data_IF_922263865923
#
_entry.id   IF_922263865923
#
_cell.length_a   1.000
_cell.length_b   1.000
_cell.length_c   1.000
_cell.angle_alpha   90.00
_cell.angle_beta   90.00
_cell.angle_gamma   90.00
#
_symmetry.space_group_name_H-M   'P 1'
#
loop_
_entity.id
_entity.type
_entity.pdbx_description
1 polymer ?
#
# COMPACT_ATOMS: atom_id res chain seq x y z
N UNK A 1 57.32 -23.03 10.84
CA UNK A 1 57.30 -23.49 12.04
C UNK A 1 56.34 -23.21 13.24
N UNK A 2 55.63 -24.02 13.47
CA UNK A 2 55.13 -24.48 14.54
C UNK A 2 55.23 -24.08 15.89
N UNK A 3 54.71 -24.54 16.86
CA UNK A 3 54.07 -25.50 17.15
C UNK A 3 52.54 -24.84 17.88
N UNK A 4 51.44 -25.77 18.48
CA UNK A 4 50.84 -26.36 19.35
C UNK A 4 50.94 -26.49 20.60
N UNK A 5 49.62 -26.70 21.04
CA UNK A 5 49.40 -27.00 22.65
C UNK A 5 48.35 -27.43 22.62
N UNK A 6 47.83 -28.75 23.20
CA UNK A 6 46.93 -29.49 23.42
C UNK A 6 46.93 -28.65 25.09
N UNK A 7 45.40 -29.43 25.10
CA UNK A 7 44.78 -29.62 26.94
C UNK A 7 44.20 -28.87 27.58
N UNK A 8 43.12 -30.25 27.76
CA UNK A 8 41.91 -30.54 29.19
C UNK A 8 41.47 -29.51 29.43
N UNK A 9 39.52 -29.81 29.55
CA UNK A 9 39.06 -30.81 30.56
C UNK A 9 38.91 -30.23 31.57
N UNK A 10 37.43 -29.79 31.98
CA UNK A 10 36.99 -30.28 33.28
C UNK A 10 35.60 -30.27 33.21
N UNK A 11 35.29 -31.35 33.49
CA UNK A 11 33.68 -31.65 34.04
C UNK A 11 33.11 -30.47 35.06
N UNK A 12 31.51 -30.29 35.00
CA UNK A 12 30.68 -30.04 35.79
C UNK A 12 29.51 -30.29 35.63
N UNK A 13 29.15 -31.45 36.41
CA UNK A 13 27.71 -32.44 37.02
C UNK A 13 26.90 -31.15 37.48
N UNK A 14 26.13 -31.01 36.38
CA UNK A 14 24.17 -30.35 36.79
C UNK A 14 23.04 -30.86 36.25
N UNK A 15 23.08 -32.24 37.31
CA UNK A 15 22.04 -32.78 37.30
C UNK A 15 20.45 -31.96 37.02
N UNK A 16 20.04 -32.28 35.98
CA UNK A 16 18.39 -31.15 36.05
C UNK A 16 17.64 -32.37 35.45
N UNK A 17 16.70 -32.28 36.23
CA UNK A 17 15.06 -33.58 35.99
C UNK A 17 15.35 -33.46 34.69
N UNK A 18 15.05 -34.69 33.74
CA UNK A 18 14.16 -34.45 32.97
C UNK A 18 12.73 -34.55 32.76
N UNK A 19 12.42 -34.21 32.24
CA UNK A 19 10.61 -34.17 32.29
C UNK A 19 10.55 -34.73 31.32
N UNK A 20 10.00 -36.50 31.48
CA UNK A 20 9.86 -37.38 30.66
C UNK A 20 8.49 -37.02 30.07
N UNK A 21 8.63 -36.40 28.58
CA UNK A 21 7.54 -36.43 27.57
C UNK A 21 6.27 -37.40 27.43
N UNK A 22 6.58 -38.51 27.58
CA UNK A 22 5.76 -40.09 27.88
C UNK A 22 4.52 -39.86 28.59
N UNK A 23 3.85 -38.90 29.66
CA UNK A 23 2.95 -39.41 30.38
C UNK A 23 1.99 -38.34 30.46
N UNK A 24 1.69 -37.64 28.79
CA UNK A 24 0.30 -37.03 28.45
C UNK A 24 0.15 -37.79 27.27
N UNK A 25 -0.28 -38.60 27.24
CA UNK A 25 -1.10 -39.44 26.03
C UNK A 25 -1.45 -38.83 24.89
N UNK A 26 -0.59 -37.57 24.18
CA UNK A 26 -1.03 -37.13 23.09
C UNK A 26 0.07 -37.76 21.78
N UNK A 27 -0.67 -38.95 21.47
CA UNK A 27 0.42 -39.29 20.53
C UNK A 27 -0.30 -38.67 18.90
N UNK A 28 1.05 -37.84 18.81
CA UNK A 28 1.70 -36.98 17.72
C UNK A 28 2.56 -37.65 16.35
N UNK A 29 2.34 -39.22 16.58
CA UNK A 29 2.86 -39.75 15.19
C UNK A 29 1.70 -39.46 14.08
N UNK A 30 0.44 -39.52 14.33
CA UNK A 30 -0.50 -39.70 13.21
C UNK A 30 -0.36 -38.30 12.33
N UNK A 31 0.57 -37.17 11.95
CA UNK A 31 0.84 -36.14 11.59
C UNK A 31 1.32 -36.10 10.39
N UNK A 32 2.13 -36.95 9.91
CA UNK A 32 3.27 -36.76 9.01
C UNK A 32 2.85 -38.03 8.17
N UNK A 33 2.33 -37.56 7.09
CA UNK A 33 1.46 -38.36 5.49
C UNK A 33 0.24 -38.71 5.03
N UNK A 34 -0.30 -37.95 4.02
CA UNK A 34 -1.48 -38.10 3.32
C UNK A 34 -1.77 -36.50 2.84
N UNK A 35 -1.63 -36.48 1.40
CA UNK A 35 -2.02 -35.72 0.74
C UNK A 35 -4.04 -36.30 0.36
N UNK A 36 -4.74 -35.01 0.02
CA UNK A 36 -5.68 -35.04 -0.72
C UNK A 36 -6.61 -34.14 0.69
N UNK A 37 -7.49 -32.95 0.49
CA UNK A 37 -8.53 -32.89 0.74
C UNK A 37 -8.39 -31.25 0.88
N UNK A 38 -9.00 -30.57 0.07
CA UNK A 38 -9.05 -29.07 -0.08
C UNK A 38 -11.02 -28.81 0.36
N UNK A 39 -11.08 -28.02 1.92
CA UNK A 39 -11.75 -27.24 2.38
C UNK A 39 -11.49 -26.67 3.67
N UNK A 40 -11.80 -25.51 2.80
CA UNK A 40 -11.91 -23.83 3.99
C UNK A 40 -11.81 -24.12 5.49
N UNK A 41 -10.71 -23.56 5.99
CA UNK A 41 -10.34 -23.07 7.09
C UNK A 41 -9.21 -22.32 6.96
N UNK A 42 -10.06 -21.37 6.52
CA UNK A 42 -8.78 -19.83 6.69
C UNK A 42 -9.02 -19.20 7.57
N UNK A 43 -8.00 -18.90 8.63
CA UNK A 43 -7.67 -18.05 9.66
C UNK A 43 -8.26 -18.78 11.13
N UNK A 44 -7.62 -19.89 11.55
CA UNK A 44 -6.90 -20.39 12.86
C UNK A 44 -5.21 -20.19 12.71
N UNK A 45 -5.02 -19.31 13.25
CA UNK A 45 -3.47 -19.05 13.79
C UNK A 45 -3.29 -20.42 14.82
N UNK A 46 -2.80 -21.45 14.52
CA UNK A 46 -2.17 -22.55 15.74
C UNK A 46 -0.97 -22.13 16.48
N UNK A 47 -0.65 -21.29 15.32
CA UNK A 47 0.94 -20.86 15.82
C UNK A 47 0.59 -20.00 17.31
N UNK A 48 -0.43 -19.49 17.63
CA UNK A 48 -0.55 -18.39 18.83
C UNK A 48 -1.43 -19.17 19.76
N UNK A 49 -1.76 -20.58 19.75
CA UNK A 49 -2.17 -21.39 20.48
C UNK A 49 -0.83 -22.01 21.30
N UNK A 50 -0.29 -22.76 20.37
CA UNK A 50 1.58 -22.90 20.24
C UNK A 50 2.54 -22.82 21.71
N UNK A 51 2.33 -21.56 20.87
CA UNK A 51 3.42 -20.03 21.43
C UNK A 51 2.97 -19.62 23.13
N UNK A 52 1.88 -19.92 23.32
CA UNK A 52 1.05 -19.27 24.68
C UNK A 52 1.05 -20.63 25.68
N UNK A 53 1.13 -21.85 25.48
CA UNK A 53 1.99 -23.01 26.13
C UNK A 53 3.03 -23.19 26.68
N UNK A 54 3.82 -23.07 25.24
CA UNK A 54 5.79 -23.20 25.45
C UNK A 54 6.35 -22.20 26.87
N UNK A 55 5.37 -20.99 26.42
CA UNK A 55 6.48 -19.74 27.06
C UNK A 55 5.81 -19.12 28.06
N UNK A 56 6.12 -19.66 29.40
CA UNK A 56 6.08 -19.92 30.67
C UNK A 56 6.66 -18.34 31.10
N UNK A 57 6.84 -17.37 30.43
CA UNK A 57 7.61 -15.76 30.74
C UNK A 57 6.29 -14.92 30.69
N UNK A 58 6.07 -14.31 32.00
CA UNK A 58 5.22 -13.63 32.03
C UNK A 58 5.85 -12.13 31.66
N UNK A 59 6.05 -12.16 29.94
CA UNK A 59 6.06 -11.25 29.47
C UNK A 59 4.62 -10.12 29.24
N UNK A 60 4.83 -9.40 30.02
CA UNK A 60 3.87 -7.93 29.58
C UNK A 60 3.37 -7.80 28.23
N UNK A 61 1.75 -8.57 28.13
CA UNK A 61 1.98 -8.44 26.24
C UNK A 61 1.14 -7.23 26.07
N UNK A 62 1.89 -5.99 25.84
CA UNK A 62 1.94 -4.99 25.74
C UNK A 62 0.65 -4.75 24.23
N UNK A 63 -0.57 -4.78 24.70
CA UNK A 63 -1.46 -4.52 23.85
C UNK A 63 -0.98 -3.91 22.86
N UNK A 64 -0.69 -4.49 21.43
CA UNK A 64 -0.55 -3.92 20.38
C UNK A 64 -1.64 -2.68 19.97
N UNK A 65 -1.65 -1.56 19.73
CA UNK A 65 -1.85 -0.42 19.57
C UNK A 65 -3.41 -0.50 18.50
N UNK A 66 -4.59 -0.39 18.83
CA UNK A 66 -5.62 -0.87 17.69
C UNK A 66 -5.46 0.12 16.64
N UNK A 67 -5.66 -0.43 15.58
CA UNK A 67 -5.32 0.46 14.09
C UNK A 67 -6.69 0.11 12.95
N UNK A 68 -6.86 1.30 12.44
CA UNK A 68 -8.09 1.04 11.56
C UNK A 68 -7.73 0.41 10.77
N UNK A 69 -9.14 0.02 10.14
CA UNK A 69 -8.94 -0.90 8.51
C UNK A 69 -8.46 -0.01 7.66
N UNK A 70 -7.64 -0.48 6.70
CA UNK A 70 -6.82 0.38 5.49
C UNK A 70 -8.26 0.21 4.62
N UNK A 71 -7.88 1.50 3.61
CA UNK A 71 -9.09 2.03 2.49
C UNK A 71 -8.36 1.64 1.07
N UNK A 72 -9.05 0.83 0.49
CA UNK A 72 -8.54 0.55 -1.39
C UNK A 72 -9.12 1.52 -2.41
N UNK A 73 -8.80 2.41 -2.88
CA UNK A 73 -9.67 3.27 -4.51
C UNK A 73 -9.03 2.78 -5.29
N UNK A 74 -9.88 2.70 -6.54
CA UNK A 74 -9.38 2.73 -7.85
C UNK A 74 -9.47 4.24 -8.24
N UNK A 75 -8.62 4.90 -8.89
CA UNK A 75 -8.10 6.22 -9.69
C UNK A 75 -7.98 5.98 -11.83
N UNK A 76 -8.72 6.27 -12.20
CA UNK A 76 -8.49 6.81 -13.46
C UNK A 76 -7.84 7.84 -13.71
N UNK A 77 -6.67 8.25 -14.70
CA UNK A 77 -5.72 9.45 -15.02
C UNK A 77 -6.04 9.05 -16.86
N UNK A 78 -5.80 10.24 -16.66
CA UNK A 78 -5.21 10.72 -18.26
C UNK A 78 -4.18 10.46 -18.59
N UNK A 79 -3.81 10.23 -19.86
CA UNK A 79 -2.27 9.42 -19.83
C UNK A 79 -1.27 10.75 -19.13
N UNK A 80 -1.42 12.22 -19.59
CA UNK A 80 -0.62 13.24 -19.65
C UNK A 80 -0.47 13.28 -18.23
N UNK A 81 -1.37 13.07 -17.04
CA UNK A 81 -1.16 13.29 -15.96
C UNK A 81 -0.57 12.79 -15.39
N UNK A 82 -0.57 11.02 -15.48
CA UNK A 82 0.58 9.66 -15.17
C UNK A 82 1.71 10.22 -15.81
N UNK A 83 1.86 10.47 -16.63
CA UNK A 83 3.20 11.03 -17.09
C UNK A 83 3.91 12.04 -16.54
N UNK A 84 3.33 13.44 -16.41
CA UNK A 84 3.73 14.44 -15.51
C UNK A 84 3.51 15.00 -14.28
N UNK A 85 2.97 13.85 -13.13
CA UNK A 85 2.46 13.95 -12.55
C UNK A 85 1.20 15.21 -11.95
N UNK A 86 1.06 14.96 -11.00
CA UNK A 86 -0.79 16.17 -10.91
C UNK A 86 -1.11 16.03 -9.03
N UNK A 87 -1.36 17.17 -8.79
CA UNK A 87 -1.95 16.78 -7.80
C UNK A 87 -3.65 16.74 -7.41
N UNK A 88 -4.27 15.77 -6.77
CA UNK A 88 -5.78 16.13 -7.05
C UNK A 88 -6.27 15.75 -5.79
N UNK A 89 -7.80 16.28 -5.66
CA UNK A 89 -8.03 16.02 -4.43
C UNK A 89 -9.48 15.16 -4.65
N UNK A 90 -9.36 14.30 -3.88
CA UNK A 90 -10.32 12.84 -3.65
C UNK A 90 -11.38 13.04 -2.92
N UNK A 91 -12.48 12.78 -2.99
CA UNK A 91 -13.65 12.74 -1.96
C UNK A 91 -14.02 11.55 -1.68
N UNK A 92 -13.50 10.70 -0.10
CA UNK A 92 -13.40 9.09 0.35
C UNK A 92 -15.03 9.73 1.47
N UNK A 93 -15.90 8.57 1.68
CA UNK A 93 -17.08 8.38 2.42
C UNK A 93 -16.05 7.89 3.41
N UNK A 94 -15.72 8.09 4.63
CA UNK A 94 -14.98 7.37 5.53
C UNK A 94 -15.15 7.74 7.01
N UNK A 95 -14.78 6.27 8.25
CA UNK A 95 -14.46 7.12 9.44
C UNK A 95 -13.53 7.64 9.39
N UNK A 96 -13.82 9.09 10.61
CA UNK A 96 -12.72 9.74 10.66
C UNK A 96 -12.63 10.03 12.18
N UNK A 97 -11.68 10.80 12.63
CA UNK A 97 -11.56 11.26 13.79
C UNK A 97 -12.18 12.48 13.64
N UNK A 98 -13.46 12.32 15.05
CA UNK A 98 -14.20 13.29 15.15
C UNK A 98 -13.02 14.82 15.42
N UNK A 99 -13.32 15.98 14.77
CA UNK A 99 -13.03 17.53 15.20
C UNK A 99 -13.28 18.25 15.98
N UNK A 100 -14.61 17.75 16.59
CA UNK A 100 -15.12 18.60 17.54
C UNK A 100 -14.17 18.18 18.84
N UNK A 101 -13.85 17.22 19.11
CA UNK A 101 -13.52 16.41 20.11
C UNK A 101 -11.84 15.65 20.07
N UNK A 102 -11.46 15.87 19.16
CA UNK A 102 -9.89 15.04 18.64
C UNK A 102 -9.62 13.68 19.21
N UNK A 103 -11.22 13.23 18.48
CA UNK A 103 -11.10 11.76 19.30
C UNK A 103 -11.47 11.53 20.68
N UNK A 104 -11.35 11.93 21.65
CA UNK A 104 -11.79 11.56 22.88
C UNK A 104 -13.13 11.34 23.24
N UNK A 105 -14.12 11.37 22.44
CA UNK A 105 -15.74 11.29 22.69
C UNK A 105 -15.83 12.46 23.85
N UNK A 106 -15.32 13.03 24.39
CA UNK A 106 -16.03 14.12 25.37
C UNK A 106 -16.05 15.45 24.43
N UNK A 107 -16.97 16.47 24.99
CA UNK A 107 -17.36 18.01 24.66
C UNK A 107 -15.52 18.68 25.27
N UNK A 108 -15.17 19.57 23.99
CA UNK A 108 -14.10 20.03 24.81
C UNK A 108 -13.85 21.14 25.92
N UNK A 109 -12.83 20.64 26.95
CA UNK A 109 -12.78 20.98 28.07
C UNK A 109 -13.30 20.15 29.18
N UNK A 110 -14.05 19.31 28.75
CA UNK A 110 -14.74 18.06 29.78
C UNK A 110 -13.48 17.56 30.06
N UNK A 111 -13.88 17.17 31.65
CA UNK A 111 -12.82 16.15 32.27
C UNK A 111 -13.31 15.02 31.67
N UNK A 112 -11.84 13.60 31.94
CA UNK A 112 -11.87 12.58 31.54
C UNK A 112 -11.97 11.40 32.55
N UNK A 113 -12.80 10.47 33.03
CA UNK A 113 -13.06 9.92 34.10
C UNK A 113 -12.72 8.13 33.77
N UNK A 114 -12.33 7.53 34.86
CA UNK A 114 -12.01 6.39 34.50
C UNK A 114 -13.52 5.61 34.49
N UNK A 115 -13.41 4.69 33.51
CA UNK A 115 -14.51 3.92 32.88
C UNK A 115 -14.76 3.25 33.95
N UNK A 116 -16.25 3.25 34.52
CA UNK A 116 -16.13 2.34 35.72
C UNK A 116 -16.63 0.77 35.30
N UNK A 117 -17.39 0.52 34.38
CA UNK A 117 -17.00 -0.51 33.52
C UNK A 117 -15.87 -1.46 33.56
N UNK A 118 -14.94 -1.06 33.07
CA UNK A 118 -13.77 -1.51 33.06
C UNK A 118 -12.78 -1.20 33.94
N UNK A 119 -12.61 -0.06 35.13
CA UNK A 119 -11.84 0.15 35.90
C UNK A 119 -10.44 0.84 35.06
N UNK A 120 -10.73 1.17 34.07
CA UNK A 120 -9.65 1.90 33.00
C UNK A 120 -8.73 0.76 32.24
N UNK A 121 -8.90 -0.32 32.34
CA UNK A 121 -8.38 -1.43 31.52
C UNK A 121 -8.75 -1.90 29.87
N UNK A 122 -10.04 -0.90 29.58
CA UNK A 122 -10.68 -0.91 28.21
C UNK A 122 -10.90 -1.88 27.83
N UNK A 123 -10.91 -3.50 29.05
CA UNK A 123 -11.21 -4.80 28.05
C UNK A 123 -12.14 -4.98 28.93
N UNK A 124 -13.35 -5.60 29.25
CA UNK A 124 -14.29 -6.66 30.12
C UNK A 124 -13.94 -8.20 29.88
N UNK A 125 -13.47 -9.02 30.76
CA UNK A 125 -12.90 -10.29 31.25
C UNK A 125 -14.67 -10.57 31.60
N UNK A 126 -15.26 -12.02 30.30
CA UNK A 126 -16.45 -12.59 30.20
C UNK A 126 -16.10 -13.80 30.95
N UNK A 127 -16.43 -15.08 31.71
CA UNK A 127 -15.83 -16.26 31.40
C UNK A 127 -18.02 -16.93 31.45
N UNK A 128 -17.36 -17.59 30.00
CA UNK A 128 -18.41 -18.14 29.48
C UNK A 128 -18.12 -19.57 29.73
N UNK A 129 -18.95 -20.34 30.39
CA UNK A 129 -19.58 -21.58 31.05
C UNK A 129 -20.00 -22.36 30.07
N UNK A 130 -19.24 -23.21 29.44
CA UNK A 130 -20.21 -24.72 28.93
C UNK A 130 -20.03 -25.72 29.59
N UNK A 131 -20.86 -26.70 29.25
CA UNK A 131 -21.19 -27.81 30.61
C UNK A 131 -19.95 -28.36 30.75
N UNK A 132 -18.60 -28.60 30.13
CA UNK A 132 -17.62 -29.08 30.04
C UNK A 132 -16.00 -28.54 30.32
N UNK A 133 -16.58 -27.23 30.07
CA UNK A 133 -14.91 -26.23 29.90
C UNK A 133 -15.31 -24.83 30.43
N UNK A 134 -14.66 -24.22 31.66
CA UNK A 134 -15.27 -22.47 31.48
C UNK A 134 -13.57 -22.16 30.98
N UNK A 135 -14.14 -21.03 29.63
CA UNK A 135 -13.34 -20.28 29.29
C UNK A 135 -13.01 -19.00 29.44
N UNK A 136 -12.19 -18.04 29.43
CA UNK A 136 -12.09 -16.68 29.96
C UNK A 136 -11.99 -15.73 28.51
N UNK A 137 -13.03 -14.81 27.89
CA UNK A 137 -13.10 -14.29 26.78
C UNK A 137 -12.90 -12.59 27.69
N UNK A 138 -11.70 -12.26 26.94
CA UNK A 138 -11.55 -10.60 26.84
C UNK A 138 -12.41 -9.91 25.77
N UNK A 139 -12.97 -9.00 26.01
CA UNK A 139 -13.67 -8.22 24.85
C UNK A 139 -13.78 -6.68 25.68
N UNK A 140 -13.98 -6.33 24.45
CA UNK A 140 -13.72 -4.72 24.24
C UNK A 140 -14.62 -4.19 24.73
N UNK A 141 -14.52 -3.34 26.09
CA UNK A 141 -15.62 -2.24 26.99
C UNK A 141 -16.45 -1.91 26.14
N UNK A 142 -17.32 -1.70 25.66
CA UNK A 142 -18.69 -1.45 24.86
C UNK A 142 -18.81 0.28 25.76
N UNK A 143 -18.40 0.63 26.71
CA UNK A 143 -19.36 1.64 27.56
C UNK A 143 -17.96 2.95 27.21
N UNK A 144 -16.81 2.49 27.67
CA UNK A 144 -15.68 3.38 26.90
C UNK A 144 -14.92 3.05 25.28
N UNK A 145 -15.28 2.03 24.90
CA UNK A 145 -14.92 1.00 23.97
C UNK A 145 -13.13 1.44 23.64
N UNK A 146 -12.84 0.86 24.93
CA UNK A 146 -11.50 0.46 24.41
C UNK A 146 -10.39 1.39 24.65
N UNK A 147 -11.09 2.75 25.15
CA UNK A 147 -9.95 3.89 25.60
C UNK A 147 -9.74 3.87 27.42
N UNK A 148 -10.49 2.90 28.34
CA UNK A 148 -10.40 2.91 29.54
C UNK A 148 -10.92 4.38 30.36
N UNK A 149 -11.31 5.31 29.41
CA UNK A 149 -12.16 6.26 29.98
C UNK A 149 -13.44 6.94 29.55
N UNK A 150 -14.25 7.62 30.53
CA UNK A 150 -15.19 8.03 29.71
C UNK A 150 -15.27 9.61 30.27
N UNK A 151 -15.96 10.54 29.34
CA UNK A 151 -15.86 11.72 29.40
C UNK A 151 -16.91 12.28 30.16
N UNK A 152 -17.21 13.24 31.04
CA UNK A 152 -18.26 13.61 32.14
C UNK A 152 -19.40 14.40 30.76
N UNK A 153 -19.07 14.46 29.98
CA UNK A 153 -19.87 15.15 28.99
C UNK A 153 -19.68 14.28 27.64
N UNK A 154 -20.54 13.86 27.20
CA UNK A 154 -20.30 13.39 25.58
C UNK A 154 -20.13 14.58 24.58
N UNK A 155 -19.39 14.50 24.09
CA UNK A 155 -19.26 15.08 22.24
C UNK A 155 -20.82 14.98 21.55
N UNK A 156 -21.48 16.47 21.25
CA UNK A 156 -22.57 16.34 20.75
C UNK A 156 -22.71 15.56 19.29
N UNK A 157 -21.42 15.69 18.48
CA UNK A 157 -21.08 15.41 17.15
C UNK A 157 -21.07 14.15 16.99
N UNK A 158 -20.14 13.22 17.77
CA UNK A 158 -20.11 11.89 17.65
C UNK A 158 -20.35 11.09 18.80
N UNK A 159 -20.91 11.94 19.95
CA UNK A 159 -22.00 10.87 21.20
C UNK A 159 -21.25 10.04 21.93
N UNK A 160 -19.69 10.64 21.51
CA UNK A 160 -18.86 9.65 22.94
C UNK A 160 -17.94 8.64 22.00
N UNK A 161 -17.94 8.36 20.82
CA UNK A 161 -17.66 7.55 20.12
C UNK A 161 -16.31 7.90 19.60
N UNK A 162 -16.10 9.41 19.34
CA UNK A 162 -14.50 10.24 19.20
C UNK A 162 -14.11 9.74 17.46
N UNK A 163 -14.92 9.40 16.66
CA UNK A 163 -15.40 8.88 15.37
C UNK A 163 -16.86 9.28 14.71
N UNK A 164 -16.47 10.08 13.74
CA UNK A 164 -17.99 9.90 12.37
C UNK A 164 -17.47 9.40 11.22
N UNK A 165 -18.56 9.29 10.79
CA UNK A 165 -18.71 8.50 9.20
C UNK A 165 -18.74 10.22 8.68
N UNK A 166 -17.95 10.33 7.79
CA UNK A 166 -17.75 11.72 6.73
C UNK A 166 -16.84 11.32 4.96
N UNK A 167 -17.77 12.43 4.31
CA UNK A 167 -16.88 12.94 3.55
C UNK A 167 -15.59 13.55 3.87
N UNK A 168 -14.74 13.17 3.28
CA UNK A 168 -13.68 13.33 3.60
C UNK A 168 -12.85 14.06 2.46
N UNK A 169 -12.15 15.28 2.29
CA UNK A 169 -11.50 15.57 1.19
C UNK A 169 -9.93 15.35 0.88
N UNK A 170 -9.21 14.10 0.60
CA UNK A 170 -7.74 14.06 0.69
C UNK A 170 -7.20 14.68 -0.65
N UNK A 171 -6.29 15.65 -0.23
CA UNK A 171 -4.93 16.07 -1.17
C UNK A 171 -3.89 15.46 -1.57
N UNK A 172 -4.09 14.56 -2.83
CA UNK A 172 -3.09 13.16 -3.14
C UNK A 172 -1.79 14.16 -4.28
N UNK A 173 -0.56 14.25 -3.97
CA UNK A 173 0.09 14.14 -4.89
C UNK A 173 0.80 13.30 -5.67
N UNK A 174 0.42 12.86 -7.16
CA UNK A 174 0.45 11.77 -8.25
C UNK A 174 2.13 12.13 -8.40
N UNK A 175 2.97 11.26 -8.13
CA UNK A 175 4.41 11.68 -8.91
C UNK A 175 3.99 11.47 -10.11
N UNK A 176 5.32 11.74 -11.34
CA UNK A 176 5.69 11.93 -12.04
C UNK A 176 6.19 10.27 -13.06
N UNK A 177 5.69 9.87 -14.06
CA UNK A 177 6.12 8.86 -14.39
C UNK A 177 5.41 7.69 -13.93
N UNK A 178 4.41 7.36 -13.46
CA UNK A 178 3.52 6.14 -12.70
C UNK A 178 3.85 4.89 -14.08
N UNK A 179 3.01 3.79 -13.50
CA UNK A 179 3.26 2.93 -13.90
C UNK A 179 1.22 2.79 -14.29
N UNK A 180 0.61 2.08 -15.01
CA UNK A 180 -0.58 1.71 -15.05
C UNK A 180 -0.48 0.08 -13.61
N UNK A 181 -1.70 0.59 -13.34
CA UNK A 181 -1.53 -0.33 -11.86
C UNK A 181 -0.77 -0.34 -10.46
N UNK A 182 0.03 0.84 -10.65
CA UNK A 182 0.67 1.12 -9.72
C UNK A 182 0.09 1.82 -8.27
N UNK A 183 0.20 1.60 -7.05
CA UNK A 183 -0.29 2.15 -6.09
C UNK A 183 0.28 3.06 -5.43
N UNK A 184 -0.30 3.99 -4.57
CA UNK A 184 0.02 5.05 -4.01
C UNK A 184 -0.21 4.97 -2.28
N UNK A 185 0.07 4.79 -1.74
CA UNK A 185 0.63 4.66 -0.37
C UNK A 185 -0.08 5.88 0.71
N UNK A 186 -1.11 6.61 1.40
CA UNK A 186 -1.05 7.80 1.99
C UNK A 186 -1.42 6.76 3.62
N UNK A 187 -0.56 7.25 4.76
CA UNK A 187 -0.24 6.51 5.75
C UNK A 187 -1.36 7.31 6.33
N UNK A 188 -1.89 6.95 7.23
CA UNK A 188 -2.79 7.53 8.32
C UNK A 188 -4.37 7.92 7.22
N UNK A 189 -4.19 7.52 5.89
CA UNK A 189 -5.26 8.01 5.00
C UNK A 189 -6.43 6.95 5.29
N UNK A 190 -7.06 6.22 6.01
CA UNK A 190 -7.73 4.77 5.85
C UNK A 190 -8.85 5.45 7.08
N UNK A 191 -9.55 4.04 7.56
CA UNK A 191 -10.38 4.18 8.40
C UNK A 191 -9.97 4.80 9.73
N UNK A 192 -10.62 5.25 10.90
CA UNK A 192 -10.06 5.72 11.97
C UNK A 192 -10.66 4.99 13.26
N UNK A 193 -10.19 4.57 14.41
CA UNK A 193 -10.96 3.95 15.57
C UNK A 193 -10.67 4.31 16.62
N UNK A 194 -11.88 4.27 17.22
CA UNK A 194 -11.59 4.54 18.67
C UNK A 194 -10.36 4.37 19.56
N UNK A 195 -9.75 5.16 19.94
CA UNK A 195 -8.39 5.19 21.17
C UNK A 195 -7.29 4.48 20.19
N UNK A 196 -7.37 4.38 18.82
CA UNK A 196 -6.07 3.99 18.07
C UNK A 196 -5.81 5.06 16.68
N UNK A 197 -4.81 3.87 16.27
CA UNK A 197 -4.45 4.62 14.59
C UNK A 197 -5.57 4.56 13.71
N UNK A 198 -5.34 5.19 13.16
CA UNK A 198 -6.31 5.06 11.54
C UNK A 198 -5.22 3.92 10.60
N UNK A 199 -6.14 3.42 9.65
CA UNK A 199 -5.20 3.46 8.83
C UNK A 199 -4.83 3.56 7.80
N UNK A 200 -4.48 2.83 6.62
CA UNK A 200 -3.77 3.46 5.79
C UNK A 200 -4.60 3.66 4.01
N UNK A 201 -4.72 4.91 3.45
CA UNK A 201 -5.21 4.72 2.12
C UNK A 201 -4.51 3.85 0.93
N UNK A 202 -4.51 2.95 -0.04
CA UNK A 202 -4.07 2.74 -1.00
C UNK A 202 -5.30 3.40 -2.35
N UNK A 203 -4.55 3.86 -3.02
CA UNK A 203 -4.84 4.46 -4.24
C UNK A 203 -4.21 4.03 -5.06
N UNK A 204 -4.99 3.11 -6.09
CA UNK A 204 -4.48 2.07 -7.18
C UNK A 204 -4.29 3.04 -8.76
N UNK A 205 -3.95 3.39 -8.83
CA UNK A 205 -3.73 3.77 -10.43
C UNK A 205 -3.88 3.28 -11.91
N UNK A 206 -5.04 3.84 -12.70
CA UNK A 206 -5.76 3.24 -13.80
C UNK A 206 -5.04 4.10 -14.61
N UNK A 207 -4.25 4.26 -16.08
CA UNK A 207 -3.89 5.08 -16.64
C UNK A 207 -4.80 4.90 -18.27
N UNK A 208 -5.33 5.84 -18.21
CA UNK A 208 -6.32 5.53 -19.46
C UNK A 208 -5.14 5.44 -21.09
N UNK A 209 -5.52 4.69 -21.60
CA UNK A 209 -4.81 4.52 -23.17
C UNK A 209 -4.34 6.07 -23.48
N UNK A 210 -3.51 6.27 -24.28
CA UNK A 210 -3.18 7.29 -25.26
C UNK A 210 -3.41 7.08 -26.98
N UNK A 211 -4.44 7.47 -27.56
CA UNK A 211 -4.48 7.01 -28.97
C UNK A 211 -2.90 7.17 -29.62
N UNK A 212 -1.98 8.06 -29.42
CA UNK A 212 -0.98 8.61 -30.02
C UNK A 212 0.32 8.23 -29.56
N UNK A 213 0.33 8.05 -28.09
CA UNK A 213 1.32 8.21 -27.22
C UNK A 213 1.53 6.89 -26.49
N UNK A 214 2.59 6.47 -26.05
CA UNK A 214 2.50 4.88 -25.32
C UNK A 214 4.17 5.52 -24.17
N UNK A 215 4.06 4.70 -23.41
CA UNK A 215 5.30 4.90 -22.63
C UNK A 215 6.32 3.58 -22.74
N UNK A 216 7.51 4.00 -22.45
CA UNK A 216 8.64 3.03 -22.59
C UNK A 216 9.39 3.65 -21.89
N UNK A 217 9.50 2.97 -20.80
CA UNK A 217 10.50 3.19 -19.25
C UNK A 217 10.59 4.66 -19.26
N UNK A 218 11.15 5.15 -19.76
CA UNK A 218 11.05 6.83 -19.41
C UNK A 218 10.77 7.99 -20.79
N UNK A 219 11.07 6.91 -22.20
CA UNK A 219 10.77 7.87 -22.82
C UNK A 219 8.97 7.72 -23.43
N UNK A 220 8.74 8.35 -24.23
CA UNK A 220 7.73 8.65 -24.74
C UNK A 220 7.72 8.06 -26.62
N UNK A 221 6.71 7.33 -26.53
CA UNK A 221 6.81 6.38 -27.86
C UNK A 221 5.64 6.76 -29.20
N UNK A 222 5.92 7.24 -30.22
CA UNK A 222 5.02 7.82 -31.22
C UNK A 222 5.14 7.35 -32.26
N UNK A 223 3.87 6.82 -33.17
CA UNK A 223 4.44 6.52 -34.97
C UNK A 223 3.77 8.14 -35.34
N UNK A 224 4.67 8.35 -36.58
CA UNK A 224 4.33 9.15 -37.39
C UNK A 224 5.03 9.12 -39.23
N UNK A 225 3.36 8.99 -39.71
CA UNK A 225 3.42 8.74 -41.08
C UNK A 225 3.95 9.88 -41.88
N UNK A 226 5.06 9.62 -42.87
CA UNK A 226 5.17 11.04 -43.52
C UNK A 226 5.21 10.70 -45.19
N UNK A 227 5.70 11.47 -46.11
CA UNK A 227 5.45 11.44 -47.88
C UNK A 227 6.51 10.50 -47.82
N UNK A 228 6.47 9.66 -48.85
CA UNK A 228 7.86 9.13 -49.39
C UNK A 228 9.09 10.22 -50.03
N UNK A 229 8.37 11.33 -50.50
CA UNK A 229 8.99 12.64 -50.36
C UNK A 229 9.86 13.03 -49.68
N UNK A 230 9.06 13.37 -48.52
CA UNK A 230 9.89 13.80 -46.95
C UNK A 230 11.00 13.14 -46.67
N UNK A 231 10.73 11.75 -46.98
CA UNK A 231 11.81 10.75 -46.53
C UNK A 231 13.11 10.68 -47.30
N UNK A 232 12.89 10.96 -48.79
CA UNK A 232 14.20 10.91 -49.80
C UNK A 232 14.54 12.74 -49.45
N UNK A 233 13.68 14.04 -49.48
CA UNK A 233 14.49 14.88 -49.89
C UNK A 233 14.83 15.55 -48.32
N UNK A 234 14.20 15.22 -47.54
CA UNK A 234 14.43 15.72 -46.16
C UNK A 234 13.03 16.44 -46.08
N UNK A 235 12.62 16.71 -44.94
CA UNK A 235 11.28 17.98 -44.54
C UNK A 235 11.54 17.78 -42.88
N UNK A 236 10.77 18.87 -42.44
CA UNK A 236 10.49 19.80 -41.02
C UNK A 236 8.85 19.56 -40.92
N UNK A 237 8.62 18.69 -40.07
CA UNK A 237 7.31 18.36 -39.77
C UNK A 237 7.28 18.25 -38.35
N UNK A 238 5.82 19.33 -37.84
CA UNK A 238 5.23 19.29 -37.01
C UNK A 238 4.59 18.10 -36.16
N UNK A 239 5.33 18.09 -34.62
CA UNK A 239 5.17 16.67 -33.56
C UNK A 239 4.03 17.75 -32.77
N UNK A 240 2.88 17.15 -32.50
CA UNK A 240 2.33 17.33 -31.25
C UNK A 240 2.24 16.75 -30.41
N UNK A 241 3.17 17.53 -29.33
CA UNK A 241 3.26 16.48 -27.96
C UNK A 241 2.52 16.75 -26.98
N UNK A 242 2.73 15.96 -25.48
CA UNK A 242 1.64 16.26 -24.60
C UNK A 242 2.21 17.69 -23.81
N UNK A 243 3.82 17.93 -24.33
CA UNK A 243 3.95 19.22 -24.11
C UNK A 243 3.73 21.12 -24.98
N UNK A 244 3.22 20.45 -26.10
CA UNK A 244 3.13 21.40 -26.86
C UNK A 244 3.60 21.25 -28.17
N UNK A 245 3.55 22.09 -29.09
CA UNK A 245 4.01 21.34 -30.67
C UNK A 245 5.65 21.43 -31.09
N UNK A 246 5.71 20.66 -31.65
CA UNK A 246 7.45 21.08 -32.06
C UNK A 246 7.71 20.55 -32.93
N UNK A 247 9.21 20.72 -34.16
CA UNK A 247 9.68 21.38 -34.95
C UNK A 247 10.69 20.05 -35.00
N UNK A 248 9.74 18.75 -36.06
CA UNK A 248 10.87 17.87 -35.92
C UNK A 248 11.52 17.57 -37.38
N UNK A 249 12.55 17.72 -37.59
CA UNK A 249 13.58 17.81 -38.76
C UNK A 249 13.86 16.30 -38.90
N UNK A 250 13.10 16.19 -40.14
CA UNK A 250 13.66 14.53 -40.78
C UNK A 250 15.11 14.58 -41.60
N UNK A 251 15.90 13.90 -41.50
CA UNK A 251 16.93 13.86 -42.74
C UNK A 251 16.91 13.68 -43.54
N UNK A 252 17.40 13.68 -44.77
CA UNK A 252 17.18 13.31 -46.32
C UNK A 252 17.57 11.48 -45.96
N UNK A 253 17.28 10.69 -47.08
CA UNK A 253 17.17 9.29 -46.83
C UNK A 253 16.93 8.77 -45.24
N UNK A 254 15.72 9.26 -44.94
CA UNK A 254 14.95 8.61 -43.86
C UNK A 254 14.67 7.19 -44.23
N UNK A 255 14.68 5.89 -43.27
CA UNK A 255 14.47 4.67 -43.96
C UNK A 255 12.76 4.61 -43.49
N UNK A 256 12.42 3.66 -43.68
CA UNK A 256 10.98 3.23 -43.16
C UNK A 256 11.72 2.37 -42.02
N UNK A 257 10.50 2.97 -40.85
CA UNK A 257 11.06 1.93 -39.37
C UNK A 257 12.26 2.77 -38.51
N UNK A 258 12.51 3.83 -39.09
CA UNK A 258 13.20 4.62 -38.23
C UNK A 258 13.51 5.40 -36.92
N UNK A 259 13.85 5.54 -36.28
CA UNK A 259 13.54 5.65 -35.09
C UNK A 259 14.29 7.37 -34.94
N UNK A 260 13.39 8.39 -34.77
CA UNK A 260 13.91 9.95 -34.92
C UNK A 260 13.99 10.53 -32.79
N UNK A 261 14.86 10.44 -32.56
CA UNK A 261 15.19 10.91 -30.80
C UNK A 261 15.09 12.69 -31.02
N UNK A 262 13.98 12.58 -30.28
CA UNK A 262 14.12 13.84 -29.72
C UNK A 262 14.42 14.07 -27.97
N UNK A 263 15.36 14.36 -27.69
CA UNK A 263 15.69 14.81 -26.72
C UNK A 263 15.42 15.59 -25.43
N UNK A 264 15.44 15.11 -24.11
CA UNK A 264 14.81 15.65 -22.62
C UNK A 264 13.06 16.14 -22.95
N UNK A 265 12.75 15.44 -24.22
CA UNK A 265 11.12 15.73 -23.72
C UNK A 265 9.94 14.56 -23.64
N UNK A 266 11.06 13.49 -23.14
CA UNK A 266 10.29 12.44 -22.75
C UNK A 266 9.54 12.50 -21.17
N UNK A 267 9.37 11.60 -20.52
CA UNK A 267 8.61 11.51 -19.08
C UNK A 267 9.92 11.79 -17.84
N UNK A 268 9.39 13.17 -16.79
CA UNK A 268 10.11 13.17 -15.78
C UNK A 268 10.75 12.36 -15.19
N UNK A 269 11.49 12.01 -14.92
CA UNK A 269 12.63 11.43 -14.00
C UNK A 269 12.71 11.80 -12.60
N UNK A 270 11.63 11.80 -11.36
CA UNK A 270 11.82 12.27 -9.79
C UNK A 270 12.68 11.29 -9.32
N UNK A 271 14.22 12.15 -9.13
CA UNK A 271 15.26 11.14 -8.57
C UNK A 271 15.74 11.60 -7.08
N UNK A 272 15.19 11.25 -6.23
CA UNK A 272 15.38 11.64 -4.89
C UNK A 272 14.90 13.22 -4.65
N UNK A 273 14.05 13.60 -5.28
CA UNK A 273 13.13 15.26 -4.66
C UNK A 273 14.39 16.61 -5.43
N UNK A 274 14.83 15.65 -6.56
CA UNK A 274 15.28 16.79 -7.60
C UNK A 274 14.38 16.42 -8.66
N UNK A 275 14.01 17.69 -9.23
CA UNK A 275 14.13 17.30 -10.76
C UNK A 275 15.21 16.77 -11.54
N UNK A 276 14.72 15.26 -12.29
CA UNK A 276 15.98 14.74 -12.79
C UNK A 276 15.90 14.44 -14.17
N UNK A 277 16.52 14.18 -14.69
CA UNK A 277 16.57 14.43 -16.35
C UNK A 277 15.45 13.74 -16.94
N UNK A 278 14.95 14.48 -17.90
CA UNK A 278 13.38 13.78 -19.02
C UNK A 278 13.91 12.62 -19.26
N UNK A 279 13.30 11.78 -19.84
CA UNK A 279 13.58 10.75 -20.86
C UNK A 279 13.29 11.81 -22.16
N UNK A 280 13.39 10.90 -23.38
CA UNK A 280 13.42 11.14 -24.78
C UNK A 280 11.62 10.56 -25.48
N UNK A 281 11.43 11.26 -26.83
CA UNK A 281 10.62 10.78 -27.07
C UNK A 281 10.89 10.29 -28.75
N UNK A 282 10.94 9.30 -28.89
CA UNK A 282 11.12 8.15 -29.89
C UNK A 282 10.28 8.65 -30.91
N UNK A 283 10.14 8.52 -32.14
CA UNK A 283 9.16 8.93 -33.02
C UNK A 283 9.65 7.60 -34.35
N UNK A 284 8.85 6.79 -34.30
CA UNK A 284 8.74 5.99 -35.08
C UNK A 284 8.56 6.33 -36.99
N UNK A 285 9.16 5.89 -37.84
CA UNK A 285 8.44 6.92 -39.12
C UNK A 285 8.77 5.99 -39.83
N UNK A 286 7.25 6.17 -40.38
CA UNK A 286 6.21 5.24 -41.15
C UNK A 286 5.88 6.08 -42.65
N UNK A 287 6.65 5.33 -43.97
CA UNK A 287 6.74 5.91 -44.81
C UNK A 287 5.50 4.93 -45.85
N UNK A 288 4.85 6.53 -45.79
CA UNK A 288 3.45 6.27 -46.78
C UNK A 288 3.80 6.22 -48.62
N UNK A 289 3.45 5.26 -48.71
CA UNK A 289 3.73 5.09 -50.84
C UNK A 289 2.55 5.70 -51.26
N UNK A 290 2.29 6.88 -52.43
CA UNK A 290 1.53 7.42 -53.17
C UNK A 290 0.84 5.80 -54.04
N UNK A 291 -0.36 5.96 -53.91
CA UNK A 291 -1.55 4.62 -54.36
C UNK A 291 -1.57 5.31 -55.80
N UNK A 292 -1.35 6.79 -56.49
CA UNK A 292 -1.55 6.89 -58.32
C UNK A 292 0.07 7.59 -57.87
N UNK A 293 0.71 7.63 -59.32
CA UNK A 293 1.65 7.88 -59.69
C UNK A 293 0.95 8.73 -60.85
N UNK A 294 1.18 10.29 -61.17
CA UNK A 294 1.26 10.69 -62.19
C UNK A 294 2.01 10.35 -63.53
N UNK A 295 1.81 10.04 -65.26
CA UNK A 295 3.13 10.20 -66.08
C UNK A 295 4.05 11.46 -65.92
N UNK A 296 3.73 12.13 -65.31
CA UNK A 296 4.66 13.39 -65.76
C UNK A 296 5.57 13.58 -64.10
N UNK A 297 5.64 12.49 -63.56
CA UNK A 297 6.31 12.56 -62.44
C UNK A 297 7.68 11.49 -62.63
#
# INVERSE_FOLDING_TARGET
AGPGMEGAGYGGYGQGAGFNAGDFGFDFSGFNSGSYGQSEFEDFDLGDILGGMFSGTRSGRSSRPRRGADISVDVELPFSEAIFGVERTFKIHKTSVCSECDGNGGKKGTKMKTCHTCGGQGKVTEVKRSIIWSFQTSRICDACRGTGREPEEKCPVCRGAGIVKRDQEIKVKIPAGLKDGETIRLPGGGEAVSGGQSGDLYIKVHIKPHPIWRKEGHNLVTDMDIKLSDALLGATRTLSTLDGDIALKIPEGTAFGEILRVRGRGVPTTSRGREGHRGDILVHIHITMPKKLSREA
#
